data_IF_928675836673
#
_entry.id   IF_928675836673
#
_cell.length_a   1.000
_cell.length_b   1.000
_cell.length_c   1.000
_cell.angle_alpha   90.00
_cell.angle_beta   90.00
_cell.angle_gamma   90.00
#
_symmetry.space_group_name_H-M   'P 1'
#
loop_
_entity.id
_entity.type
_entity.pdbx_description
1 polymer ?
#
# COMPACT_ATOMS: atom_id res chain seq x y z
N UNK A 1 2.15 11.58 -6.47
CA UNK A 1 0.94 11.26 -5.49
C UNK A 1 1.44 11.99 -4.07
N UNK A 2 1.00 12.41 -3.23
CA UNK A 2 0.70 13.28 -2.22
C UNK A 2 0.89 12.17 -1.19
N UNK A 3 1.59 13.01 0.04
CA UNK A 3 1.62 12.27 1.31
C UNK A 3 1.45 12.68 2.61
N UNK A 4 -0.08 12.11 3.03
CA UNK A 4 -0.17 12.65 4.23
C UNK A 4 0.09 12.89 5.56
N UNK A 5 0.60 13.91 6.26
CA UNK A 5 1.08 13.42 7.67
C UNK A 5 1.06 12.03 8.10
N UNK A 6 -0.65 11.88 8.28
CA UNK A 6 -1.38 10.80 9.06
C UNK A 6 0.14 9.40 8.23
N UNK A 7 0.03 9.05 6.99
CA UNK A 7 0.59 8.50 6.38
C UNK A 7 2.65 8.38 7.26
N UNK A 8 2.85 9.03 7.76
CA UNK A 8 4.15 9.36 8.28
C UNK A 8 4.41 8.96 9.74
N UNK A 9 3.16 8.85 10.23
CA UNK A 9 3.26 8.44 11.69
C UNK A 9 4.42 7.14 12.16
N UNK A 10 4.13 6.39 11.10
CA UNK A 10 5.50 4.95 11.42
C UNK A 10 6.37 4.95 11.36
N UNK A 11 7.23 6.16 10.27
CA UNK A 11 8.29 6.33 10.41
C UNK A 11 8.31 5.78 9.11
N UNK A 12 7.70 5.58 7.91
CA UNK A 12 8.49 4.82 7.19
C UNK A 12 8.51 6.32 6.10
N UNK A 13 9.92 5.79 5.51
CA UNK A 13 10.42 7.25 4.50
C UNK A 13 9.05 7.32 3.16
N UNK A 14 9.34 9.18 2.29
CA UNK A 14 8.29 8.66 1.68
C UNK A 14 9.32 8.06 0.04
N UNK A 15 10.09 7.94 0.14
CA UNK A 15 10.94 7.38 -0.89
C UNK A 15 10.46 5.81 -0.90
N UNK A 16 10.09 5.09 -0.06
CA UNK A 16 9.83 3.62 0.62
C UNK A 16 8.36 3.61 0.15
N UNK A 17 7.40 4.17 0.60
CA UNK A 17 6.30 4.79 0.33
C UNK A 17 6.27 4.30 -1.09
N UNK A 18 6.21 5.36 -1.55
CA UNK A 18 6.54 5.57 -3.62
C UNK A 18 6.78 4.50 -3.87
N UNK A 19 8.00 3.56 -3.48
CA UNK A 19 8.47 2.29 -3.87
C UNK A 19 7.64 1.74 -3.82
N UNK A 20 7.01 1.18 -2.88
CA UNK A 20 5.82 0.17 -2.43
C UNK A 20 4.50 0.39 -3.54
N UNK A 21 4.53 1.29 -3.91
CA UNK A 21 3.08 1.68 -4.57
C UNK A 21 3.66 1.34 -6.43
N UNK A 22 4.50 1.65 -6.32
CA UNK A 22 4.80 1.28 -7.81
C UNK A 22 5.30 0.24 -7.84
N UNK A 23 6.11 -0.43 -6.96
CA UNK A 23 5.97 -2.16 -7.24
C UNK A 23 5.42 -2.88 -6.33
N UNK A 24 4.21 -2.51 -6.02
CA UNK A 24 2.64 -3.49 -5.55
C UNK A 24 2.84 -4.51 -5.87
N UNK A 25 2.68 -5.84 -5.42
CA UNK A 25 2.44 -6.77 -4.98
C UNK A 25 0.68 -7.76 -5.67
N UNK A 26 -0.07 -6.58 -4.57
CA UNK A 26 -1.23 -6.68 -4.82
C UNK A 26 -2.18 -5.64 -4.32
N UNK A 27 -2.81 -4.55 -4.88
CA UNK A 27 -3.76 -3.55 -4.71
C UNK A 27 -5.17 -4.12 -4.93
N UNK A 28 -5.86 -3.44 -4.42
CA UNK A 28 -7.14 -3.71 -4.29
C UNK A 28 -8.27 -2.44 -3.40
N UNK A 29 -9.24 -2.23 -4.13
CA UNK A 29 -10.18 -0.99 -3.69
C UNK A 29 -10.77 -1.87 -2.26
N UNK A 30 -11.41 -0.38 -1.32
CA UNK A 30 -11.57 -1.05 -0.24
C UNK A 30 -12.89 0.08 -0.40
N UNK A 31 -13.59 0.43 1.01
CA UNK A 31 -14.53 0.78 0.80
C UNK A 31 -14.26 2.34 1.08
N UNK A 32 -14.59 3.44 0.39
CA UNK A 32 -14.63 4.79 0.63
C UNK A 32 -13.78 5.61 -0.26
N UNK A 33 -13.59 4.25 -1.19
CA UNK A 33 -13.04 5.15 -2.15
C UNK A 33 -10.81 4.65 -1.88
N UNK A 34 -10.67 4.39 -0.93
CA UNK A 34 -9.53 4.24 -0.44
C UNK A 34 -8.93 2.91 -1.43
N UNK A 35 -7.93 2.65 -1.33
CA UNK A 35 -7.29 1.81 -2.05
C UNK A 35 -5.41 1.08 -1.18
N UNK A 36 -5.73 -0.24 -1.03
CA UNK A 36 -4.64 -0.42 -0.11
C UNK A 36 -3.56 -1.44 -1.42
N UNK A 37 -2.24 -0.94 -0.79
CA UNK A 37 -1.06 -1.68 -1.66
C UNK A 37 -0.39 -2.17 -0.85
N UNK A 38 0.18 -3.44 -1.38
CA UNK A 38 0.79 -4.37 -0.80
C UNK A 38 1.99 -4.48 -1.21
N UNK A 39 3.20 -3.96 -0.97
CA UNK A 39 4.48 -3.79 -1.79
C UNK A 39 5.59 -3.77 -0.98
N UNK A 40 7.09 -3.85 -1.51
CA UNK A 40 8.46 -3.92 -1.00
C UNK A 40 8.74 -2.40 -0.92
N UNK A 41 9.75 -1.87 0.57
CA UNK A 41 10.24 -0.74 0.44
C UNK A 41 11.17 -0.98 -0.46
N UNK A 42 12.43 0.16 -0.55
CA UNK A 42 13.33 -0.11 -1.33
C UNK A 42 14.23 -1.14 -0.60
N UNK A 43 14.26 -1.75 0.18
CA UNK A 43 15.19 -3.17 0.71
C UNK A 43 14.52 -4.10 0.67
N UNK A 44 13.32 -3.98 0.39
CA UNK A 44 12.68 -5.78 -0.02
C UNK A 44 11.41 -5.96 1.21
N UNK A 45 11.52 -5.17 1.85
CA UNK A 45 10.82 -5.50 3.52
C UNK A 45 9.21 -5.12 3.04
N UNK A 46 8.24 -5.35 3.23
CA UNK A 46 6.83 -5.49 2.66
C UNK A 46 6.40 -4.25 3.63
N UNK A 47 5.16 -3.40 2.62
CA UNK A 47 4.86 -2.58 3.40
C UNK A 47 2.98 -2.58 3.03
N UNK A 48 2.21 -2.15 4.22
CA UNK A 48 1.11 -1.43 3.64
C UNK A 48 0.63 -0.56 3.49
N UNK A 49 -0.06 0.21 2.42
CA UNK A 49 0.05 2.05 2.43
C UNK A 49 -1.19 1.78 2.02
N UNK A 50 -2.20 2.68 2.33
CA UNK A 50 -3.40 2.91 2.07
C UNK A 50 -4.04 4.22 1.18
N UNK A 51 -4.31 4.60 0.34
CA UNK A 51 -4.37 5.81 -0.05
C UNK A 51 -6.36 6.18 -0.54
N UNK A 52 -6.27 7.51 -0.40
CA UNK A 52 -7.67 7.92 -1.37
C UNK A 52 -7.76 8.43 -2.48
N UNK A 53 -8.26 8.42 -2.82
CA UNK A 53 -8.47 8.67 -4.67
C UNK A 53 -9.40 9.83 -4.71
N UNK A 54 -9.14 10.95 -5.25
CA UNK A 54 -10.14 12.31 -5.38
C UNK A 54 -10.62 12.08 -6.59
N UNK A 55 -11.37 13.16 -7.10
CA UNK A 55 -12.42 13.21 -7.96
C UNK A 55 -11.54 13.19 -9.38
N UNK A 56 -10.62 14.27 -9.24
CA UNK A 56 -9.61 14.39 -10.61
C UNK A 56 -9.07 13.09 -11.00
N UNK A 57 -8.61 11.87 -9.72
CA UNK A 57 -8.13 10.49 -10.14
C UNK A 57 -6.60 10.55 -9.49
N UNK A 58 -6.35 11.96 -9.06
CA UNK A 58 -5.11 11.91 -8.15
C UNK A 58 -5.27 11.04 -6.76
N UNK A 59 -4.62 10.45 -6.17
CA UNK A 59 -4.46 10.06 -4.96
C UNK A 59 -3.48 10.55 -4.21
N UNK A 60 -4.06 10.20 -2.50
CA UNK A 60 -3.39 10.88 -1.29
C UNK A 60 -3.12 9.78 -0.66
N UNK A 61 -1.93 9.72 -0.30
CA UNK A 61 -1.60 8.68 1.04
C UNK A 61 -1.94 8.76 2.22
N UNK A 62 -2.50 8.27 2.42
CA UNK A 62 -3.10 8.32 4.15
C UNK A 62 -2.65 7.31 5.15
N UNK A 63 -2.13 6.15 4.61
CA UNK A 63 -1.57 5.25 5.84
C UNK A 63 -0.31 4.72 5.02
N UNK A 64 0.83 4.40 5.93
CA UNK A 64 1.78 3.36 5.32
C UNK A 64 2.86 2.99 6.86
N UNK A 65 2.71 1.71 6.84
CA UNK A 65 3.55 0.92 8.01
C UNK A 65 4.19 -0.43 7.30
N UNK A 66 4.89 -1.40 8.34
CA UNK A 66 5.27 -2.45 8.01
C UNK A 66 3.91 -3.52 7.85
N UNK A 67 3.77 -4.00 6.55
CA UNK A 67 2.76 -5.23 6.50
C UNK A 67 2.63 -5.86 7.50
N UNK A 68 0.95 -5.96 8.01
CA UNK A 68 1.09 -7.02 8.91
C UNK A 68 0.43 -8.09 8.68
N UNK A 69 0.43 -9.11 9.23
CA UNK A 69 0.03 -10.63 8.88
C UNK A 69 -1.53 -10.70 8.45
N UNK A 70 -2.16 -10.12 9.01
CA UNK A 70 -3.53 -9.80 8.23
C UNK A 70 -3.96 -10.18 6.62
N UNK A 71 -2.78 -9.54 6.27
CA UNK A 71 -2.81 -9.17 4.93
C UNK A 71 -1.84 -10.13 4.36
N UNK A 72 -0.79 -10.82 4.81
CA UNK A 72 -0.48 -12.19 4.07
C UNK A 72 -1.74 -13.19 3.31
N UNK A 73 -2.59 -13.44 3.63
CA UNK A 73 -3.91 -14.02 2.12
C UNK A 73 -4.05 -13.48 1.46
N UNK A 74 -4.04 -11.93 1.10
CA UNK A 74 -4.01 -11.42 -0.28
C UNK A 74 -2.76 -11.60 -1.29
N UNK A 75 -1.87 -12.07 -0.81
CA UNK A 75 -0.45 -12.18 -1.59
C UNK A 75 -0.34 -14.03 -1.97
N UNK A 76 -0.97 -14.48 -0.69
CA UNK A 76 -0.97 -16.06 -0.87
C UNK A 76 -1.43 -16.49 -1.91
N UNK A 77 -2.77 -15.81 -1.63
CA UNK A 77 -4.00 -16.23 -2.76
C UNK A 77 -3.46 -16.29 -4.07
N UNK A 78 -3.28 -15.48 -4.71
CA UNK A 78 -2.80 -15.01 -5.77
C UNK A 78 -2.01 -16.03 -6.24
N UNK A 79 -0.75 -16.56 -5.93
CA UNK A 79 -0.06 -17.33 -6.27
C UNK A 79 -0.93 -18.72 -6.01
N UNK A 80 -1.68 -19.40 -5.03
CA UNK A 80 -2.42 -20.44 -5.00
C UNK A 80 -3.48 -20.47 -5.59
N UNK A 81 -3.75 -20.06 -6.23
CA UNK A 81 -5.26 -20.41 -7.32
C UNK A 81 -5.14 -21.51 -7.81
N UNK A 82 -4.44 -21.81 -8.43
CA UNK A 82 -4.65 -22.88 -9.48
C UNK A 82 -4.61 -23.62 -8.96
N UNK A 83 -4.47 -23.96 -8.00
CA UNK A 83 -4.31 -24.98 -7.43
C UNK A 83 -5.36 -26.17 -7.25
#
# INVERSE_FOLDING_TARGET
MEIFASARKHGVADEDIAHAVQHALAAGEQEDGKVLYLGPDRTGGLLEVVSVVRDDGSEIVIHAMRMRSKYEPFLRGKGERDG
#
